data_IF_907706158240
#
_entry.id   IF_907706158240
#
_cell.length_a   1.000
_cell.length_b   1.000
_cell.length_c   1.000
_cell.angle_alpha   90.00
_cell.angle_beta   90.00
_cell.angle_gamma   90.00
#
_symmetry.space_group_name_H-M   'P 1'
#
loop_
_entity.id
_entity.type
_entity.pdbx_description
1 polymer ?
#
# COMPACT_ATOMS: atom_id res chain seq x y z
N UNK A 1 14.54 -12.79 -11.66
CA UNK A 1 13.21 -12.59 -11.89
C UNK A 1 13.14 -11.16 -12.18
N UNK A 2 12.70 -10.64 -12.89
CA UNK A 2 12.42 -9.14 -13.04
C UNK A 2 11.38 -8.66 -12.01
N UNK A 3 11.55 -7.70 -11.59
CA UNK A 3 11.01 -6.93 -10.45
C UNK A 3 9.83 -7.34 -10.36
N UNK A 4 8.66 -7.34 -9.31
CA UNK A 4 7.66 -7.77 -9.88
C UNK A 4 6.31 -6.07 -9.91
N UNK A 5 6.68 -5.86 -10.93
CA UNK A 5 6.08 -4.66 -11.60
C UNK A 5 4.31 -4.49 -11.47
N UNK A 6 3.97 -3.40 -10.36
CA UNK A 6 3.19 -3.11 -9.89
C UNK A 6 2.11 -2.65 -11.37
N UNK A 7 0.38 -2.61 -11.91
CA UNK A 7 0.10 -2.44 -12.81
C UNK A 7 0.36 -0.85 -13.31
N UNK A 8 0.07 -0.01 -12.18
CA UNK A 8 0.55 1.08 -13.02
C UNK A 8 1.46 1.57 -13.30
N UNK A 9 2.81 1.19 -13.16
CA UNK A 9 4.00 0.86 -13.50
C UNK A 9 4.27 -0.17 -14.88
N UNK A 10 3.07 -0.92 -14.87
CA UNK A 10 3.00 -1.87 -16.24
C UNK A 10 2.58 -1.32 -16.99
N UNK A 11 1.63 -0.14 -16.93
CA UNK A 11 0.85 0.43 -17.70
C UNK A 11 1.70 1.51 -18.35
N UNK A 12 2.25 1.94 -17.40
CA UNK A 12 3.40 3.48 -17.64
C UNK A 12 4.47 2.81 -18.97
N UNK A 13 5.38 1.58 -18.42
CA UNK A 13 5.63 0.96 -19.12
C UNK A 13 5.53 0.13 -20.53
N UNK A 14 3.90 -0.34 -20.57
CA UNK A 14 3.61 -0.77 -21.93
C UNK A 14 2.90 1.06 -22.73
N UNK A 15 2.77 1.95 -21.96
CA UNK A 15 2.67 3.47 -23.29
C UNK A 15 3.83 3.31 -23.57
N UNK A 16 5.00 3.78 -22.51
CA UNK A 16 6.70 3.85 -23.05
C UNK A 16 7.29 2.51 -23.88
N UNK A 17 6.82 1.67 -24.18
CA UNK A 17 6.92 0.43 -25.17
C UNK A 17 8.29 -0.18 -24.54
N UNK A 18 8.84 -0.21 -23.24
CA UNK A 18 9.33 -0.53 -22.66
C UNK A 18 9.05 -2.99 -22.48
N UNK A 19 7.58 -2.73 -22.57
CA UNK A 19 7.06 -4.23 -22.67
C UNK A 19 6.01 -4.28 -23.77
N UNK A 20 5.59 -5.68 -24.13
CA UNK A 20 4.75 -5.91 -25.30
C UNK A 20 3.50 -5.74 -24.41
N UNK A 21 2.38 -5.96 -25.06
CA UNK A 21 1.12 -6.48 -25.07
C UNK A 21 1.08 -8.13 -23.86
N UNK A 22 1.61 -8.78 -25.20
CA UNK A 22 1.80 -10.47 -23.90
C UNK A 22 2.34 -10.33 -22.89
N UNK A 23 3.38 -9.18 -22.31
CA UNK A 23 4.08 -9.44 -21.51
C UNK A 23 3.32 -8.26 -20.03
N UNK A 24 2.60 -7.50 -20.79
CA UNK A 24 2.08 -6.75 -19.84
C UNK A 24 0.73 -7.75 -19.62
N UNK A 25 -0.44 -8.47 -20.50
CA UNK A 25 -1.07 -9.61 -19.88
C UNK A 25 -0.59 -10.76 -18.90
N UNK A 26 0.64 -11.10 -19.05
CA UNK A 26 1.28 -12.08 -18.52
C UNK A 26 1.24 -11.61 -16.75
N UNK A 27 1.80 -10.15 -16.37
CA UNK A 27 1.97 -9.77 -15.50
C UNK A 27 0.95 -9.53 -15.04
N UNK A 28 -0.31 -9.09 -15.53
CA UNK A 28 -1.71 -8.93 -14.93
C UNK A 28 -2.22 -10.09 -14.50
N UNK A 29 -2.12 -11.30 -15.09
CA UNK A 29 -2.70 -12.32 -15.15
C UNK A 29 -1.88 -12.86 -13.42
N UNK A 30 -0.65 -12.81 -13.39
CA UNK A 30 0.11 -12.75 -11.95
C UNK A 30 -0.47 -12.35 -10.72
N UNK A 31 -1.22 -10.90 -10.92
CA UNK A 31 -1.62 -10.29 -10.48
C UNK A 31 -2.69 -10.99 -9.69
N UNK A 32 -3.68 -11.76 -10.82
CA UNK A 32 -5.27 -11.27 -10.74
C UNK A 32 -4.88 -13.01 -9.77
N UNK A 33 -4.45 -14.05 -9.88
CA UNK A 33 -3.88 -15.13 -9.77
C UNK A 33 -3.61 -14.86 -8.01
N UNK A 34 -2.58 -14.18 -7.37
CA UNK A 34 -2.37 -13.63 -6.19
C UNK A 34 -3.63 -12.92 -5.52
N UNK A 35 -4.54 -12.31 -5.96
CA UNK A 35 -5.76 -12.06 -5.56
C UNK A 35 -6.65 -13.23 -5.10
N UNK A 36 -6.63 -14.23 -5.94
CA UNK A 36 -7.22 -15.60 -5.84
C UNK A 36 -7.00 -16.53 -4.74
N UNK A 37 -5.82 -16.50 -4.48
CA UNK A 37 -5.24 -17.30 -3.50
C UNK A 37 -5.46 -16.51 -2.16
N UNK A 38 -5.67 -15.25 -1.84
CA UNK A 38 -6.17 -14.29 -0.67
C UNK A 38 -8.03 -14.86 -0.59
N UNK A 39 -8.30 -15.17 -1.30
CA UNK A 39 -9.92 -15.46 -1.55
C UNK A 39 -10.07 -17.09 -1.23
N UNK A 40 -9.27 -17.71 -1.19
CA UNK A 40 -9.28 -19.17 -1.00
C UNK A 40 -9.18 -19.18 0.59
N UNK A 41 -7.93 -18.95 0.83
CA UNK A 41 -7.56 -18.38 2.43
C UNK A 41 -8.65 -17.67 3.48
N UNK A 42 -9.54 -16.93 2.48
CA UNK A 42 -10.47 -16.59 3.38
C UNK A 42 -11.84 -17.26 3.29
N UNK A 43 -11.95 -18.65 2.19
CA UNK A 43 -13.16 -19.30 2.66
C UNK A 43 -12.48 -20.30 3.34
N UNK A 44 -11.18 -20.61 4.12
CA UNK A 44 -10.77 -21.98 4.87
C UNK A 44 -10.77 -21.09 6.28
N UNK A 45 -10.69 -20.28 6.52
CA UNK A 45 -10.54 -19.15 8.03
C UNK A 45 -11.78 -18.35 7.88
N UNK A 46 -12.95 -18.28 7.15
CA UNK A 46 -14.08 -17.19 7.50
C UNK A 46 -13.87 -15.85 9.04
N UNK A 47 -13.92 -17.28 9.84
CA UNK A 47 -14.27 -16.21 11.41
C UNK A 47 -13.06 -14.85 11.35
N UNK A 48 -11.25 -15.56 10.98
CA UNK A 48 -10.27 -15.06 11.22
C UNK A 48 -10.24 -13.66 10.30
N UNK A 49 -11.22 -14.04 9.16
CA UNK A 49 -11.30 -13.13 8.26
C UNK A 49 -12.38 -11.56 8.69
N UNK A 50 -13.13 -12.51 8.63
CA UNK A 50 -14.35 -11.40 9.61
C UNK A 50 -13.57 -10.42 10.60
N UNK A 51 -12.89 -11.50 11.70
CA UNK A 51 -12.01 -10.22 12.54
C UNK A 51 -11.11 -9.04 11.88
N UNK A 52 -10.71 -9.71 11.46
CA UNK A 52 -9.88 -8.69 10.34
C UNK A 52 -9.95 -8.17 9.62
N UNK A 53 -11.28 -8.01 8.85
CA UNK A 53 -12.35 -7.33 7.77
C UNK A 53 -12.69 -6.08 9.18
N UNK A 54 -13.20 -6.03 10.33
CA UNK A 54 -13.59 -5.24 11.36
C UNK A 54 -12.37 -4.67 11.62
N UNK A 55 -11.57 -5.24 12.39
CA UNK A 55 -9.99 -4.59 12.73
C UNK A 55 -10.01 -3.61 11.59
N UNK A 56 -9.60 -3.94 10.54
CA UNK A 56 -9.41 -3.09 9.11
C UNK A 56 -10.11 -1.49 8.97
N UNK A 57 -11.49 -1.67 9.13
CA UNK A 57 -12.48 -1.16 8.93
C UNK A 57 -12.39 -0.25 9.85
N UNK A 58 -12.19 -0.57 11.44
CA UNK A 58 -11.84 0.64 12.34
C UNK A 58 -10.56 1.27 12.59
N UNK A 59 -9.83 0.59 11.75
CA UNK A 59 -8.30 1.20 11.80
C UNK A 59 -8.92 2.55 10.94
N UNK A 60 -8.85 2.13 9.58
CA UNK A 60 -8.94 2.87 8.15
C UNK A 60 -10.59 4.25 8.75
N UNK A 61 -11.53 3.94 9.11
CA UNK A 61 -12.13 4.71 10.04
C UNK A 61 -11.70 5.89 10.50
N UNK A 62 -10.84 5.43 11.94
CA UNK A 62 -10.39 6.10 12.67
C UNK A 62 -9.05 7.46 11.65
N UNK A 63 -8.50 6.20 10.96
CA UNK A 63 -7.39 7.06 10.10
C UNK A 63 -8.12 8.33 9.28
N UNK A 64 -8.69 7.96 8.46
CA UNK A 64 -9.97 8.87 7.80
C UNK A 64 -10.33 10.02 8.68
N UNK A 65 -11.18 9.23 9.50
CA UNK A 65 -11.85 11.00 10.46
C UNK A 65 -10.72 11.64 11.12
N UNK A 66 -9.36 11.96 10.87
CA UNK A 66 -8.87 12.53 11.07
C UNK A 66 -7.55 13.42 10.07
N UNK A 67 -7.73 12.49 8.54
CA UNK A 67 -6.61 13.18 7.89
C UNK A 67 -7.29 12.98 6.57
N UNK A 68 -8.76 12.67 6.39
CA UNK A 68 -9.72 12.87 5.12
C UNK A 68 -9.39 11.63 4.39
N UNK A 69 -10.55 10.90 3.93
CA UNK A 69 -10.29 9.80 2.79
C UNK A 69 -9.19 10.23 1.79
N UNK A 70 -9.61 11.35 1.20
CA UNK A 70 -9.06 11.68 -0.15
C UNK A 70 -7.30 12.05 0.00
N UNK A 71 -7.08 12.15 1.09
CA UNK A 71 -5.59 12.36 0.89
C UNK A 71 -5.20 11.70 1.60
N UNK A 72 -5.60 10.14 2.48
CA UNK A 72 -5.48 8.96 3.04
C UNK A 72 -5.29 8.31 1.64
N UNK A 73 -6.12 8.19 0.54
CA UNK A 73 -5.63 7.37 -0.53
C UNK A 73 -4.75 7.73 -1.36
N UNK A 74 -3.92 9.30 -1.73
CA UNK A 74 -3.50 9.72 -2.20
C UNK A 74 -1.91 9.26 -1.37
N UNK A 75 -1.98 9.06 -0.08
CA UNK A 75 -0.26 8.70 0.46
C UNK A 75 -0.36 7.33 0.47
N UNK A 76 -1.61 6.64 0.31
CA UNK A 76 -1.29 5.15 0.16
C UNK A 76 -0.81 4.51 -1.78
N UNK A 77 -1.56 5.70 -2.28
CA UNK A 77 -0.79 5.83 -3.87
C UNK A 77 0.51 5.99 -4.05
N UNK A 78 0.77 6.98 -3.67
CA UNK A 78 2.34 7.36 -3.58
C UNK A 78 3.41 6.44 -2.78
N UNK A 79 2.63 5.57 -1.73
CA UNK A 79 4.07 4.44 -1.24
C UNK A 79 3.88 3.74 -1.82
N UNK A 80 2.77 2.79 -3.04
CA UNK A 80 2.71 2.22 -4.12
C UNK A 80 3.87 2.39 -4.53
N UNK A 81 4.11 3.51 -5.20
CA UNK A 81 4.64 3.81 -6.53
C UNK A 81 6.49 3.88 -6.20
N UNK A 82 6.78 3.53 -4.69
CA UNK A 82 7.93 3.26 -4.34
C UNK A 82 8.27 1.95 -4.72
N UNK A 83 9.68 2.65 -5.36
CA UNK A 83 10.92 0.85 -6.07
C UNK A 83 10.98 -0.06 -4.73
N UNK A 84 10.88 -1.55 -5.23
CA UNK A 84 10.94 -2.44 -4.32
C UNK A 84 10.47 -2.11 -2.65
N UNK A 85 9.42 -1.70 -3.12
CA UNK A 85 8.78 -1.37 -1.58
C UNK A 85 7.29 -2.40 -1.95
N UNK A 86 7.64 -3.60 -0.23
CA UNK A 86 6.93 -4.58 -0.12
C UNK A 86 5.30 -4.74 -0.53
N UNK A 87 4.80 -3.37 0.09
CA UNK A 87 3.87 -3.27 0.33
C UNK A 87 2.47 -2.71 -0.88
N UNK A 88 3.52 -2.49 -2.10
CA UNK A 88 3.12 -2.47 -3.39
C UNK A 88 1.95 -2.61 -3.94
N UNK A 89 2.11 -3.99 -3.77
CA UNK A 89 1.26 -4.86 -4.70
C UNK A 89 -0.31 -4.65 -4.38
N UNK A 90 -0.85 -4.40 -2.85
CA UNK A 90 -1.73 -4.01 -2.32
C UNK A 90 -2.63 -2.44 -2.40
N UNK A 91 -1.30 -1.39 -2.82
CA UNK A 91 -1.61 -0.20 -2.57
C UNK A 91 -2.00 0.59 -3.85
N UNK A 92 -1.51 0.01 -4.82
CA UNK A 92 -1.50 1.01 -6.21
C UNK A 92 -2.83 1.20 -6.19
N UNK A 93 -3.91 0.39 -6.14
CA UNK A 93 -5.27 0.37 -6.32
C UNK A 93 -6.13 1.67 -5.17
N UNK A 94 -5.30 2.06 -4.58
CA UNK A 94 -5.90 2.91 -3.20
C UNK A 94 -6.48 4.14 -4.09
N UNK A 95 -6.32 4.96 -5.29
CA UNK A 95 -6.85 5.79 -5.83
C UNK A 95 -8.12 5.58 -6.39
N UNK A 96 -8.18 4.50 -6.49
CA UNK A 96 -10.02 3.83 -6.87
C UNK A 96 -10.92 3.61 -6.31
N UNK A 97 -11.95 5.23 -6.09
CA UNK A 97 -13.12 5.25 -6.15
C UNK A 97 -13.74 4.24 -4.76
N UNK A 98 -14.47 3.01 -5.83
CA UNK A 98 -14.84 2.07 -5.48
C UNK A 98 -14.27 1.02 -4.83
N UNK A 99 -13.10 1.15 -4.23
CA UNK A 99 -12.09 0.05 -3.84
C UNK A 99 -12.31 0.88 -2.31
N UNK A 100 -12.82 -0.57 -1.90
CA UNK A 100 -12.91 0.40 0.27
C UNK A 100 -11.97 0.47 1.07
N UNK A 101 -11.81 1.38 1.14
CA UNK A 101 -10.06 2.01 2.25
C UNK A 101 -9.75 1.02 2.78
N UNK A 102 -10.61 0.39 3.98
CA UNK A 102 -9.93 -0.61 4.77
C UNK A 102 -9.50 -1.88 4.05
N UNK A 103 -9.63 -2.03 2.73
CA UNK A 103 -8.77 -3.12 2.10
C UNK A 103 -7.61 -3.02 2.31
N UNK A 104 -7.07 -1.56 2.16
CA UNK A 104 -5.67 -1.68 2.21
C UNK A 104 -5.09 -1.55 4.20
N UNK A 105 -5.74 -1.76 5.17
CA UNK A 105 -5.35 -1.95 6.56
C UNK A 105 -5.09 -3.30 6.50
N UNK A 106 -3.64 -3.53 6.61
CA UNK A 106 -4.13 -5.06 7.31
C UNK A 106 -3.23 -4.91 8.79
N UNK A 107 -3.97 -5.06 10.04
CA UNK A 107 -3.99 -5.09 10.97
C UNK A 107 -3.26 -6.52 11.67
N UNK A 108 -3.96 -7.83 11.35
CA UNK A 108 -3.37 -8.63 11.92
C UNK A 108 -3.27 -10.05 10.97
N UNK A 109 -3.68 -9.87 9.19
CA UNK A 109 -3.20 -10.46 8.11
C UNK A 109 -1.52 -10.33 7.54
N UNK A 110 -0.65 -10.56 7.19
CA UNK A 110 0.90 -10.16 6.37
C UNK A 110 -0.08 -10.16 4.78
N UNK A 111 0.78 -9.50 4.48
CA UNK A 111 2.22 -8.48 4.89
C UNK A 111 1.39 -7.20 5.72
N UNK A 112 2.05 -7.22 7.30
CA UNK A 112 1.18 -6.46 7.93
C UNK A 112 1.76 -4.88 7.68
N UNK A 113 0.36 -4.01 7.72
CA UNK A 113 0.26 -2.91 6.95
C UNK A 113 -0.56 -1.90 7.79
N UNK A 114 0.22 -0.75 9.15
CA UNK A 114 -0.95 -0.32 9.67
C UNK A 114 -0.67 1.40 9.83
N UNK A 115 -1.25 2.49 9.07
CA UNK A 115 -1.01 3.87 9.23
C UNK A 115 -1.12 3.89 10.58
N UNK A 116 -0.10 4.95 11.30
CA UNK A 116 -0.26 5.06 12.54
C UNK A 116 -0.75 6.61 12.83
N UNK A 117 -0.12 7.49 12.32
CA UNK A 117 -0.08 9.04 11.99
C UNK A 117 0.49 9.74 10.99
N UNK A 118 -0.35 10.66 10.02
CA UNK A 118 0.28 11.38 8.85
C UNK A 118 -0.03 13.14 9.61
N UNK A 119 1.47 13.56 9.83
CA UNK A 119 1.20 14.78 9.84
C UNK A 119 1.64 15.58 8.97
N UNK A 120 1.24 16.78 8.97
CA UNK A 120 1.34 18.01 8.08
C UNK A 120 2.43 19.04 8.41
N UNK A 121 4.00 19.19 8.10
CA UNK A 121 4.70 19.72 8.86
C UNK A 121 5.42 20.85 7.91
N UNK A 122 5.20 21.68 7.92
CA UNK A 122 6.16 23.03 7.02
C UNK A 122 5.64 23.03 5.01
N UNK A 123 4.58 22.26 4.71
CA UNK A 123 4.49 22.03 4.08
C UNK A 123 4.96 21.00 3.09
N UNK A 124 5.21 19.71 4.14
CA UNK A 124 5.70 18.39 3.86
C UNK A 124 4.66 17.51 4.47
N UNK A 125 4.27 16.27 4.39
CA UNK A 125 3.57 15.41 4.44
C UNK A 125 4.76 14.38 5.34
N UNK A 126 4.24 13.52 6.45
CA UNK A 126 4.87 12.85 6.87
C UNK A 126 4.28 11.67 7.36
N UNK A 127 4.19 10.47 7.12
CA UNK A 127 3.60 9.50 7.28
C UNK A 127 4.20 8.20 8.09
N UNK A 128 3.71 7.77 9.51
CA UNK A 128 4.15 6.81 10.09
C UNK A 128 3.58 5.58 10.34
N UNK A 129 4.34 4.22 9.65
CA UNK A 129 3.33 3.12 9.77
C UNK A 129 4.30 2.22 10.40
N UNK A 130 3.75 1.08 10.92
CA UNK A 130 3.91 0.00 10.96
C UNK A 130 3.94 -1.24 10.17
N UNK A 131 5.01 -1.82 9.17
CA UNK A 131 4.77 -2.73 8.45
C UNK A 131 5.32 -4.36 8.87
N UNK A 132 4.84 -5.53 8.05
CA UNK A 132 5.50 -6.63 8.43
C UNK A 132 6.32 -6.90 7.27
N UNK A 133 7.97 -6.84 7.98
CA UNK A 133 9.21 -7.61 7.41
C UNK A 133 8.69 -9.03 6.86
N UNK A 134 9.74 -9.64 6.16
CA UNK A 134 9.91 -11.05 5.65
C UNK A 134 10.08 -12.20 6.71
N UNK A 135 10.20 -11.43 7.82
CA UNK A 135 10.04 -12.59 9.01
C UNK A 135 8.71 -12.47 10.06
N UNK A 136 8.29 -11.12 9.93
CA UNK A 136 6.74 -11.16 10.26
C UNK A 136 6.83 -10.23 11.54
N UNK A 137 7.80 -9.35 11.95
CA UNK A 137 8.42 -8.98 12.74
C UNK A 137 7.46 -7.28 12.11
N UNK A 138 7.57 -6.29 13.49
CA UNK A 138 7.09 -4.90 12.99
C UNK A 138 7.97 -3.86 12.84
N UNK A 139 8.09 -3.74 12.07
CA UNK A 139 8.98 -2.80 11.50
C UNK A 139 8.60 -0.97 11.31
N UNK A 140 8.63 -0.31 12.63
CA UNK A 140 8.12 1.08 11.76
C UNK A 140 8.68 1.79 11.01
N UNK A 141 8.01 2.57 10.08
CA UNK A 141 8.82 2.95 8.93
C UNK A 141 8.64 4.76 9.09
N UNK A 142 8.83 5.55 8.51
CA UNK A 142 8.51 6.76 7.97
C UNK A 142 8.53 7.22 6.91
N UNK A 143 7.82 7.85 6.28
CA UNK A 143 7.85 8.43 4.85
C UNK A 143 7.45 9.83 4.83
N UNK A 144 8.48 10.68 4.15
CA UNK A 144 8.12 12.06 3.92
C UNK A 144 7.81 12.54 2.02
N UNK A 145 6.33 13.28 2.25
CA UNK A 145 6.02 12.90 0.73
C UNK A 145 5.93 14.61 0.75
N UNK A 146 5.66 14.50 -0.44
CA UNK A 146 6.15 15.80 -1.40
C UNK A 146 4.67 16.49 -2.59
N UNK A 147 4.40 17.08 -2.68
CA UNK A 147 3.32 17.87 -3.77
C UNK A 147 3.83 17.66 -4.76
N UNK A 148 3.78 17.11 -5.68
CA UNK A 148 4.07 17.35 -7.23
C UNK A 148 2.37 17.22 -7.95
N UNK A 149 2.99 18.14 -9.27
CA UNK A 149 2.10 18.19 -10.37
C UNK A 149 1.23 16.47 -10.28
N UNK A 150 1.65 15.61 -10.44
CA UNK A 150 0.95 14.60 -10.95
C UNK A 150 0.54 13.97 -9.29
N UNK A 151 0.80 14.30 -8.03
CA UNK A 151 0.45 13.75 -6.91
C UNK A 151 1.22 13.95 -5.81
N UNK A 152 1.01 12.82 -5.24
CA UNK A 152 2.11 12.87 -4.13
C UNK A 152 4.03 11.93 -4.31
N UNK A 153 4.66 12.57 -3.96
CA UNK A 153 6.12 11.28 -3.94
C UNK A 153 6.36 11.20 -2.69
N UNK A 154 6.64 10.06 -2.40
CA UNK A 154 7.31 9.23 -0.92
C UNK A 154 8.48 9.25 -1.06
N UNK A 155 9.24 9.30 -0.22
CA UNK A 155 10.43 8.86 -0.03
C UNK A 155 10.71 8.64 1.32
N UNK A 156 11.32 7.15 1.76
CA UNK A 156 11.94 7.01 2.89
C UNK A 156 12.48 8.15 3.95
N UNK A 157 11.79 8.50 4.93
CA UNK A 157 12.54 9.09 5.86
C UNK A 157 14.26 9.13 6.72
N UNK A 158 15.22 9.59 6.29
CA UNK A 158 16.44 9.36 6.64
C UNK A 158 15.76 8.85 8.29
N UNK A 159 16.80 7.42 8.44
CA UNK A 159 16.61 6.94 9.62
C UNK A 159 17.60 7.89 10.90
N UNK A 160 16.37 8.45 11.40
CA UNK A 160 16.49 9.56 12.61
C UNK A 160 17.51 8.80 13.92
N UNK A 161 18.80 9.49 14.62
CA UNK A 161 18.84 8.20 15.82
C UNK A 161 18.25 8.01 16.15
N UNK A 162 18.23 6.25 16.19
CA UNK A 162 17.78 5.68 17.65
C UNK A 162 17.70 6.30 19.19
N UNK A 163 17.20 6.91 19.24
CA UNK A 163 17.05 7.36 20.66
C UNK A 163 17.00 6.22 21.61
N UNK A 164 17.63 5.09 21.75
CA UNK A 164 17.82 4.53 23.25
C UNK A 164 18.70 5.41 24.13
#
# INVERSE_FOLDING_TARGET
MPEPHIPPRLFEDFEAERITREQLHAAMAWHAETLLVEVEEAVDDPVATWWETMLAKRAAARFCHRHGERRVRHVLLALSRIPGYPHARFLWNAAHPDVPLHCFFRVRRAPLFRPLELKNRQGMLRITLDRGDSDGQLVRETFLLEHSPQGLIAHPAPAGPSTH
#
